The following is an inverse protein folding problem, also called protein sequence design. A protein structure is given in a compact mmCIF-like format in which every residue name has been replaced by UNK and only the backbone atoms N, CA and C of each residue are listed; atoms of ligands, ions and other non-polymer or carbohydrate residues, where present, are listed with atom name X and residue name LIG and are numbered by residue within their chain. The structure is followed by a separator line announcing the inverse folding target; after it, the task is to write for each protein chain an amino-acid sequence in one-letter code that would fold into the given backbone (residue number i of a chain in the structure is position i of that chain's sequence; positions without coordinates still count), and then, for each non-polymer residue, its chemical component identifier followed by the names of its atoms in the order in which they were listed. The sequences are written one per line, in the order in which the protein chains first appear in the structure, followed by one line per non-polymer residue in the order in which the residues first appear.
data_IF_984487474103
#
_entry.id   IF_984487474103
#
_cell.length_a   1.000
_cell.length_b   1.000
_cell.length_c   1.000
_cell.angle_alpha   90.00
_cell.angle_beta   90.00
_cell.angle_gamma   90.00
#
_symmetry.space_group_name_H-M   'P 1'
#
loop_
_entity.id
_entity.type
_entity.pdbx_description
1 polymer ?
#
# COMPACT_ATOMS: atom_id res chain seq x y z
N UNK A 1 39.55 -8.78 -51.04
CA UNK A 1 37.81 -8.06 -50.96
C UNK A 1 36.99 -9.26 -50.22
N UNK A 2 37.15 -9.50 -49.03
CA UNK A 2 36.68 -11.25 -48.13
C UNK A 2 35.72 -10.83 -47.57
N UNK A 3 34.27 -11.63 -47.67
CA UNK A 3 33.20 -11.10 -46.81
C UNK A 3 32.99 -12.25 -46.12
N UNK A 4 32.80 -11.99 -44.49
CA UNK A 4 32.55 -12.84 -43.39
C UNK A 4 31.24 -14.19 -44.05
N UNK A 5 31.73 -15.10 -43.91
CA UNK A 5 30.56 -16.21 -43.41
C UNK A 5 29.51 -16.28 -42.28
N UNK A 6 28.41 -16.10 -42.51
CA UNK A 6 27.44 -16.73 -41.47
C UNK A 6 27.72 -18.23 -40.89
N UNK A 7 27.87 -18.39 -39.93
CA UNK A 7 27.66 -19.87 -39.20
C UNK A 7 26.73 -19.74 -38.20
N UNK A 8 25.29 -19.90 -38.81
CA UNK A 8 24.10 -19.93 -37.67
C UNK A 8 23.92 -21.53 -37.99
N UNK A 9 24.32 -22.12 -36.87
CA UNK A 9 23.92 -23.47 -36.77
C UNK A 9 22.48 -23.63 -35.94
N UNK A 10 21.56 -24.01 -36.66
CA UNK A 10 19.91 -24.44 -36.15
C UNK A 10 20.27 -25.02 -34.86
N UNK A 11 19.37 -24.49 -33.93
CA UNK A 11 19.10 -25.12 -32.52
C UNK A 11 18.04 -26.08 -32.59
N UNK A 12 18.07 -27.64 -32.20
CA UNK A 12 17.37 -28.76 -32.19
C UNK A 12 16.94 -29.24 -30.73
N UNK A 13 15.68 -28.50 -30.99
CA UNK A 13 14.37 -28.86 -30.02
C UNK A 13 14.41 -30.03 -30.20
N UNK A 14 14.43 -31.10 -29.10
CA UNK A 14 14.08 -31.86 -28.54
C UNK A 14 13.02 -32.25 -27.96
N UNK A 15 11.92 -32.85 -28.56
CA UNK A 15 10.47 -33.19 -28.11
C UNK A 15 10.39 -34.36 -26.76
N UNK A 16 10.31 -34.42 -25.44
CA UNK A 16 10.35 -34.92 -24.88
C UNK A 16 9.02 -35.83 -24.69
N UNK A 17 8.27 -36.63 -24.92
CA UNK A 17 7.22 -37.61 -24.93
C UNK A 17 7.12 -38.58 -23.78
N UNK A 18 6.23 -38.15 -22.77
CA UNK A 18 5.92 -38.55 -21.81
C UNK A 18 4.81 -39.30 -22.13
N UNK A 19 5.31 -41.11 -21.67
CA UNK A 19 4.08 -41.96 -22.20
C UNK A 19 3.73 -42.57 -20.54
N UNK A 20 2.33 -42.14 -20.44
CA UNK A 20 1.87 -42.19 -19.22
C UNK A 20 1.40 -43.52 -20.08
N UNK A 21 2.03 -44.69 -18.98
CA UNK A 21 1.34 -46.15 -18.37
C UNK A 21 0.34 -46.21 -17.80
N UNK A 22 -1.03 -46.54 -18.00
CA UNK A 22 -2.10 -47.41 -17.00
C UNK A 22 -1.72 -48.67 -16.71
N UNK A 23 -1.81 -49.02 -15.52
CA UNK A 23 -1.27 -50.47 -15.17
C UNK A 23 -3.27 -50.13 -14.43
N UNK A 24 -4.11 -51.08 -14.67
CA UNK A 24 -5.13 -51.32 -13.88
C UNK A 24 -5.15 -52.29 -13.51
N UNK A 25 -5.09 -52.92 -11.69
CA UNK A 25 -5.08 -53.41 -10.81
C UNK A 25 -6.75 -53.69 -10.41
N UNK A 26 -7.48 -54.63 -10.34
CA UNK A 26 -8.77 -54.78 -9.83
C UNK A 26 -8.36 -55.89 -9.02
N UNK A 27 -8.59 -55.48 -7.76
CA UNK A 27 -8.58 -56.62 -6.66
C UNK A 27 -9.89 -56.62 -5.91
N UNK A 28 -10.84 -58.15 -6.05
CA UNK A 28 -11.84 -57.88 -5.22
C UNK A 28 -11.94 -58.38 -4.01
N UNK A 29 -12.41 -57.55 -2.87
CA UNK A 29 -11.99 -58.12 -1.32
C UNK A 29 -13.37 -58.07 -1.15
N UNK A 30 -13.86 -59.14 -0.75
CA UNK A 30 -15.44 -59.19 -0.21
C UNK A 30 -14.95 -58.94 1.82
N UNK A 31 -15.44 -57.62 1.93
CA UNK A 31 -15.11 -57.40 3.29
C UNK A 31 -17.15 -57.44 4.13
N UNK A 32 -17.23 -57.88 5.05
CA UNK A 32 -18.18 -58.09 6.49
C UNK A 32 -18.46 -56.82 6.87
N UNK A 33 -20.40 -56.45 6.69
CA UNK A 33 -20.39 -55.40 7.23
C UNK A 33 -20.49 -55.65 9.12
N UNK A 34 -19.53 -54.82 9.57
CA UNK A 34 -19.69 -54.50 11.10
C UNK A 34 -20.17 -53.47 11.53
N UNK A 35 -21.50 -53.24 11.64
CA UNK A 35 -22.53 -51.42 12.13
C UNK A 35 -21.88 -50.96 13.33
N UNK A 36 -20.83 -50.19 12.86
CA UNK A 36 -20.80 -48.93 13.72
C UNK A 36 -21.60 -47.76 13.52
N UNK A 37 -22.66 -47.50 14.33
CA UNK A 37 -23.06 -46.09 14.84
C UNK A 37 -22.61 -44.99 14.39
N UNK A 38 -22.39 -43.50 13.82
CA UNK A 38 -21.87 -42.79 13.79
C UNK A 38 -22.84 -41.80 15.14
N UNK A 39 -22.03 -41.87 15.71
CA UNK A 39 -21.95 -40.85 16.88
C UNK A 39 -21.94 -39.08 16.27
N UNK A 40 -22.67 -38.44 16.41
CA UNK A 40 -23.20 -37.12 16.03
C UNK A 40 -21.68 -36.18 16.30
N UNK A 41 -20.34 -35.72 15.81
CA UNK A 41 -19.42 -35.33 16.24
C UNK A 41 -20.22 -33.67 15.82
N UNK A 42 -20.43 -33.04 17.07
CA UNK A 42 -21.10 -31.71 17.40
C UNK A 42 -19.63 -30.39 16.88
N UNK A 43 -19.54 -30.41 15.52
CA UNK A 43 -18.85 -29.16 15.06
C UNK A 43 -19.11 -27.67 15.76
N UNK A 44 -18.38 -27.85 16.82
CA UNK A 44 -19.14 -26.49 17.05
C UNK A 44 -18.53 -25.09 15.82
N UNK A 45 -19.38 -24.46 15.60
CA UNK A 45 -19.38 -23.48 14.72
C UNK A 45 -18.70 -22.24 15.75
N UNK A 46 -17.55 -21.84 15.86
CA UNK A 46 -17.21 -20.45 16.52
C UNK A 46 -17.70 -19.72 15.28
N UNK A 47 -18.82 -19.14 15.60
CA UNK A 47 -19.08 -17.81 15.08
C UNK A 47 -17.87 -17.13 15.92
N UNK A 48 -17.02 -15.89 14.65
CA UNK A 48 -16.52 -15.02 15.28
C UNK A 48 -17.46 -13.92 15.78
N UNK A 49 -17.56 -13.44 16.64
CA UNK A 49 -18.14 -12.48 17.67
C UNK A 49 -17.88 -11.37 16.99
N UNK A 50 -18.37 -10.85 16.02
CA UNK A 50 -17.95 -8.98 15.93
C UNK A 50 -17.75 -8.43 16.90
N UNK A 51 -16.51 -8.05 17.40
CA UNK A 51 -16.05 -6.70 18.65
C UNK A 51 -17.32 -6.20 17.98
N UNK A 52 -18.03 -5.36 19.48
CA UNK A 52 -19.24 -4.69 19.25
C UNK A 52 -18.64 -3.47 18.64
N UNK A 53 -19.72 -3.01 18.21
CA UNK A 53 -19.23 -1.20 17.12
C UNK A 53 -18.71 -0.49 18.48
N UNK A 54 -17.78 0.40 18.51
CA UNK A 54 -17.67 1.44 19.34
C UNK A 54 -18.56 2.45 19.68
N UNK A 55 -18.98 2.89 20.63
CA UNK A 55 -20.26 3.78 20.99
C UNK A 55 -19.48 5.40 20.74
N UNK A 56 -20.22 5.57 19.62
CA UNK A 56 -19.45 6.99 19.00
C UNK A 56 -19.45 8.09 20.14
N UNK A 57 -20.21 7.76 21.12
CA UNK A 57 -20.72 8.69 22.39
C UNK A 57 -19.21 9.03 22.58
N UNK A 58 -18.30 8.00 22.99
CA UNK A 58 -17.30 7.61 24.07
C UNK A 58 -15.51 7.70 23.25
N UNK A 59 -15.96 7.72 21.80
CA UNK A 59 -14.36 7.79 21.08
C UNK A 59 -13.84 9.30 21.41
N UNK A 60 -12.11 8.66 21.49
CA UNK A 60 -11.11 9.81 21.69
C UNK A 60 -10.81 9.93 20.29
N UNK A 61 -9.44 10.65 20.32
CA UNK A 61 -8.58 11.23 19.36
C UNK A 61 -6.92 10.84 19.39
N UNK A 62 -6.18 10.89 18.73
CA UNK A 62 -4.95 10.93 18.83
C UNK A 62 -4.23 12.11 17.73
N UNK A 63 -3.89 13.38 18.73
CA UNK A 63 -3.17 14.22 17.95
C UNK A 63 -2.10 14.42 18.12
N UNK A 64 -1.14 14.58 16.63
CA UNK A 64 0.23 15.35 17.03
C UNK A 64 1.09 15.71 16.19
N UNK A 65 2.56 15.85 16.03
CA UNK A 65 3.70 16.06 15.00
C UNK A 65 4.40 15.31 15.29
N UNK A 66 5.27 14.85 13.79
CA UNK A 66 6.46 14.23 13.55
C UNK A 66 7.17 15.20 13.13
N UNK A 67 8.39 15.30 14.26
CA UNK A 67 9.77 16.07 14.23
C UNK A 67 10.63 15.56 13.37
N UNK A 68 11.86 15.96 12.78
CA UNK A 68 12.69 16.13 11.98
C UNK A 68 13.93 16.35 12.77
N UNK A 69 15.20 15.83 13.44
CA UNK A 69 16.37 15.67 13.85
C UNK A 69 16.97 16.60 13.47
N UNK A 70 18.02 17.04 13.49
CA UNK A 70 19.19 17.14 12.41
C UNK A 70 18.76 18.26 11.43
N UNK A 71 20.16 18.15 10.15
CA UNK A 71 19.90 18.76 8.79
C UNK A 71 19.60 18.25 7.67
N UNK A 72 18.28 18.66 6.91
CA UNK A 72 17.31 17.57 6.30
C UNK A 72 18.87 17.19 5.24
N UNK A 73 18.54 16.34 4.36
CA UNK A 73 19.15 16.48 3.12
C UNK A 73 18.99 17.14 2.11
N UNK A 74 19.39 17.95 1.32
CA UNK A 74 19.43 18.78 0.19
C UNK A 74 18.40 18.32 -0.76
N UNK A 75 17.46 19.00 -1.61
CA UNK A 75 15.85 18.68 -2.14
C UNK A 75 17.24 18.27 -3.62
N UNK A 76 16.46 17.45 -4.33
CA UNK A 76 17.85 17.63 -5.63
C UNK A 76 16.67 18.21 -6.62
N UNK A 77 16.72 18.81 -7.84
CA UNK A 77 16.28 19.43 -8.89
C UNK A 77 15.76 18.58 -9.56
N UNK A 78 14.64 18.05 -9.97
CA UNK A 78 14.62 17.21 -10.99
C UNK A 78 14.34 17.60 -12.53
N UNK A 79 15.25 17.26 -13.25
CA UNK A 79 15.53 17.50 -15.36
C UNK A 79 14.47 17.26 -15.72
N UNK A 80 13.47 17.69 -15.96
CA UNK A 80 12.27 17.00 -16.70
C UNK A 80 12.63 17.04 -18.41
N UNK A 81 13.79 17.87 -19.09
CA UNK A 81 13.52 18.00 -20.42
C UNK A 81 13.61 16.87 -21.12
N UNK A 82 13.38 15.77 -20.68
CA UNK A 82 13.00 14.64 -21.67
C UNK A 82 11.68 14.46 -22.20
N UNK A 83 10.67 15.24 -21.54
CA UNK A 83 9.43 15.24 -21.97
C UNK A 83 8.84 16.89 -21.92
N UNK A 84 8.67 17.41 -23.40
CA UNK A 84 8.15 18.81 -23.77
C UNK A 84 7.46 19.67 -22.93
N UNK A 85 6.52 18.49 -22.43
CA UNK A 85 5.20 18.47 -21.50
C UNK A 85 5.84 19.01 -19.92
N UNK A 86 6.35 18.04 -20.00
CA UNK A 86 7.00 18.06 -18.42
C UNK A 86 7.82 19.24 -18.50
N UNK A 87 8.69 19.31 -19.38
CA UNK A 87 9.71 20.90 -18.77
C UNK A 87 8.99 21.76 -19.13
N UNK A 88 7.33 22.19 -19.61
CA UNK A 88 6.79 23.32 -19.39
C UNK A 88 6.06 23.50 -18.15
N UNK A 89 6.58 22.85 -16.94
CA UNK A 89 5.84 22.68 -15.55
C UNK A 89 6.62 24.39 -14.82
N UNK A 90 5.67 25.29 -14.47
CA UNK A 90 6.03 26.85 -14.02
C UNK A 90 6.76 26.77 -13.11
N UNK A 91 6.80 25.68 -12.49
CA UNK A 91 8.11 26.00 -11.21
C UNK A 91 9.14 24.57 -11.05
N UNK A 92 10.13 24.40 -10.66
CA UNK A 92 11.14 23.24 -10.90
C UNK A 92 10.76 22.55 -9.50
N UNK A 93 10.50 21.35 -10.08
CA UNK A 93 10.37 20.11 -9.57
C UNK A 93 11.35 19.80 -8.46
N UNK A 94 11.47 19.05 -7.48
CA UNK A 94 12.57 18.97 -6.40
C UNK A 94 11.93 17.41 -6.03
N UNK A 95 13.03 16.10 -5.53
CA UNK A 95 12.57 15.24 -4.83
C UNK A 95 12.11 15.09 -3.45
N UNK A 96 10.90 14.44 -3.40
CA UNK A 96 10.14 14.63 -2.40
C UNK A 96 10.48 13.47 -1.07
N UNK A 97 11.45 12.62 -1.07
CA UNK A 97 12.08 11.52 -0.22
C UNK A 97 12.14 11.97 1.49
N UNK A 98 12.63 13.45 1.20
CA UNK A 98 12.76 13.92 3.05
C UNK A 98 12.05 15.75 2.70
N UNK A 99 10.29 15.60 3.32
CA UNK A 99 10.01 17.00 3.44
C UNK A 99 9.86 17.44 4.69
N UNK A 100 11.00 18.40 5.12
CA UNK A 100 11.20 18.80 6.35
C UNK A 100 10.64 20.64 6.10
N UNK A 101 9.88 21.09 7.19
CA UNK A 101 9.31 22.31 7.05
C UNK A 101 9.70 22.66 8.71
N UNK A 102 10.34 23.92 9.12
CA UNK A 102 10.59 24.05 10.53
C UNK A 102 10.77 22.79 11.07
N UNK A 103 11.64 22.53 11.51
CA UNK A 103 12.02 20.91 11.36
C UNK A 103 10.45 19.94 12.02
N UNK A 104 9.70 19.91 11.27
CA UNK A 104 8.59 18.76 10.87
C UNK A 104 8.55 17.72 9.84
N UNK A 105 8.74 16.80 9.65
CA UNK A 105 8.55 15.70 8.97
C UNK A 105 6.95 15.88 8.03
N UNK A 106 7.06 15.76 6.59
CA UNK A 106 5.65 15.80 6.07
C UNK A 106 6.06 13.74 5.68
N UNK A 107 4.39 14.02 4.75
CA UNK A 107 4.60 12.17 4.44
C UNK A 107 4.93 11.00 5.08
N UNK A 108 4.53 11.07 6.53
CA UNK A 108 4.96 10.27 7.35
C UNK A 108 3.53 9.43 7.55
N UNK A 109 3.41 8.29 7.17
CA UNK A 109 2.11 7.59 7.52
C UNK A 109 2.49 7.28 8.76
N UNK A 110 0.95 7.23 9.70
CA UNK A 110 0.91 6.86 11.16
C UNK A 110 -0.43 6.56 11.22
N UNK A 111 -0.89 5.03 11.80
CA UNK A 111 -1.39 4.36 12.05
C UNK A 111 -1.64 3.76 13.39
N UNK A 112 -2.62 2.86 13.57
CA UNK A 112 -2.76 1.94 14.67
C UNK A 112 -2.68 0.80 14.05
N UNK A 113 -1.35 0.11 14.81
CA UNK A 113 -0.45 -1.17 13.98
C UNK A 113 -1.16 -2.19 15.15
N UNK A 114 -1.63 -1.97 16.57
CA UNK A 114 -2.33 -2.73 17.03
C UNK A 114 -2.97 -2.28 18.25
N UNK A 115 -4.28 -3.44 18.72
CA UNK A 115 -4.98 -2.79 19.48
C UNK A 115 -6.29 -2.15 19.47
N UNK A 116 -6.51 -1.76 18.11
CA UNK A 116 -7.79 -1.21 17.57
C UNK A 116 -8.53 -2.92 16.92
N UNK A 117 -9.67 -2.42 17.29
CA UNK A 117 -10.51 -4.02 16.35
C UNK A 117 -10.91 -4.21 15.16
N UNK A 118 -10.51 -4.86 14.59
CA UNK A 118 -10.75 -4.94 12.93
C UNK A 118 -12.29 -4.25 12.98
N UNK A 119 -12.47 -3.68 11.23
CA UNK A 119 -13.42 -3.10 10.88
C UNK A 119 -13.50 -3.45 9.23
N UNK A 120 -14.45 -3.97 8.82
CA UNK A 120 -14.79 -3.51 7.15
C UNK A 120 -14.57 -2.55 7.02
N UNK A 121 -14.46 -2.06 5.67
CA UNK A 121 -14.69 -0.54 4.78
C UNK A 121 -16.02 -0.40 4.99
N UNK A 122 -16.34 1.05 5.20
CA UNK A 122 -17.99 1.48 4.73
C UNK A 122 -18.32 0.74 3.10
N UNK A 123 -19.36 0.33 3.28
CA UNK A 123 -20.27 0.90 1.63
C UNK A 123 -19.92 1.69 1.16
N UNK A 124 -19.86 1.98 -0.55
CA UNK A 124 -19.91 3.82 -0.85
C UNK A 124 -18.43 4.50 0.01
N UNK A 125 -17.64 3.99 0.82
CA UNK A 125 -16.44 4.95 0.73
C UNK A 125 -15.63 5.36 -0.06
N UNK A 126 -15.61 6.19 -0.67
CA UNK A 126 -14.72 6.86 -2.21
C UNK A 126 -13.69 6.64 -2.25
N UNK A 127 -12.86 6.63 -3.52
CA UNK A 127 -11.22 6.03 -3.44
C UNK A 127 -10.81 6.85 -2.90
N UNK A 128 -9.90 6.50 -2.50
CA UNK A 128 -8.23 7.49 -2.41
C UNK A 128 -7.64 7.93 -3.82
N UNK A 129 -7.56 9.22 -4.19
CA UNK A 129 -6.91 9.69 -5.41
C UNK A 129 -5.46 9.99 -5.28
N UNK A 130 -4.97 9.30 -6.85
CA UNK A 130 -3.10 9.77 -6.65
C UNK A 130 -3.69 10.15 -7.93
N UNK A 131 -3.17 11.66 -8.19
CA UNK A 131 -3.44 12.37 -9.48
C UNK A 131 -1.52 12.83 -9.88
N UNK A 132 -1.87 12.39 -11.42
CA UNK A 132 -0.82 12.65 -12.27
C UNK A 132 -0.92 14.08 -12.54
N UNK A 133 -0.34 14.99 -11.77
CA UNK A 133 -0.06 16.07 -11.91
C UNK A 133 0.94 17.14 -12.12
N UNK A 134 1.57 18.21 -13.14
CA UNK A 134 2.71 18.34 -13.15
C UNK A 134 3.83 17.54 -13.39
N UNK A 135 4.00 16.24 -13.90
CA UNK A 135 4.61 15.40 -13.71
C UNK A 135 5.21 15.14 -12.78
N UNK A 136 4.21 14.72 -12.04
CA UNK A 136 4.56 13.97 -9.94
C UNK A 136 3.46 13.53 -10.25
N UNK A 137 3.29 12.60 -9.48
CA UNK A 137 2.27 12.00 -8.44
C UNK A 137 1.88 13.06 -6.95
N UNK A 138 0.64 13.49 -7.11
CA UNK A 138 -0.26 14.12 -6.19
C UNK A 138 -1.05 13.30 -5.40
N UNK A 139 -1.36 13.35 -3.72
CA UNK A 139 -0.31 13.21 -2.96
C UNK A 139 0.96 12.34 -2.87
N UNK A 140 2.30 12.97 -2.89
CA UNK A 140 3.67 11.95 -2.73
C UNK A 140 2.89 10.57 -1.89
N UNK A 141 2.73 10.37 -0.44
CA UNK A 141 2.32 9.49 0.01
C UNK A 141 0.44 9.39 0.23
N UNK A 142 -0.19 8.55 -0.36
CA UNK A 142 -1.21 8.24 0.19
C UNK A 142 -1.79 7.18 1.06
N UNK A 143 -2.80 6.85 2.12
CA UNK A 143 -3.35 5.90 2.62
C UNK A 143 -4.96 5.59 2.73
N UNK A 144 -4.94 4.21 2.80
CA UNK A 144 -6.16 3.52 2.39
C UNK A 144 -6.45 2.47 3.58
N UNK A 145 -7.72 2.27 3.73
CA UNK A 145 -8.23 0.99 4.71
C UNK A 145 -7.75 0.06 3.76
N UNK A 146 -7.82 -1.59 4.40
CA UNK A 146 -7.71 -2.75 4.21
C UNK A 146 -8.93 -2.95 3.00
N UNK A 147 -8.93 -3.25 2.03
CA UNK A 147 -10.32 -3.54 1.33
C UNK A 147 -10.66 -2.64 0.69
N UNK A 148 -10.17 -1.27 1.11
CA UNK A 148 -10.45 0.03 -0.01
C UNK A 148 -9.49 0.14 -1.27
N UNK A 149 -9.95 1.49 -2.03
CA UNK A 149 -9.59 1.35 -3.94
C UNK A 149 -8.34 2.86 -3.43
N UNK A 150 -7.74 2.53 -4.34
CA UNK A 150 -7.40 4.02 -5.07
C UNK A 150 -7.64 4.05 -6.26
N UNK A 151 -8.00 5.61 -6.02
CA UNK A 151 -8.47 5.93 -7.98
C UNK A 151 -6.98 7.16 -8.43
N UNK A 152 -6.58 6.47 -10.04
CA UNK A 152 -5.44 7.49 -10.47
C UNK A 152 -6.02 8.17 -11.54
N UNK A 153 -5.42 9.50 -11.57
CA UNK A 153 -5.61 10.21 -12.39
C UNK A 153 -4.97 10.74 -13.03
N UNK A 154 -4.82 11.35 -14.61
CA UNK A 154 -3.94 11.65 -15.09
C UNK A 154 -4.57 13.02 -15.41
N UNK A 155 -4.00 14.36 -14.65
CA UNK A 155 -4.26 15.49 -14.99
C UNK A 155 -3.38 16.08 -15.97
N UNK A 156 -2.42 15.87 -16.41
CA UNK A 156 -1.60 16.25 -17.18
C UNK A 156 -2.13 16.34 -19.05
N UNK A 157 -0.83 17.06 -19.61
CA UNK A 157 -1.44 17.04 -21.32
C UNK A 157 -0.22 15.83 -21.77
N UNK A 158 0.27 15.04 -20.91
CA UNK A 158 1.08 14.21 -21.51
C UNK A 158 0.62 12.61 -21.18
N UNK A 159 1.31 11.57 -21.81
CA UNK A 159 0.87 10.52 -21.36
C UNK A 159 1.69 9.67 -20.29
N UNK A 160 1.24 9.41 -18.49
CA UNK A 160 1.93 8.80 -17.58
C UNK A 160 1.62 7.10 -17.16
N UNK A 161 2.06 7.07 -16.72
CA UNK A 161 1.96 5.16 -15.85
C UNK A 161 2.03 4.95 -14.64
N UNK A 162 0.99 4.30 -13.98
CA UNK A 162 0.63 3.63 -12.59
C UNK A 162 1.17 2.34 -12.77
N UNK A 163 2.50 2.49 -12.32
CA UNK A 163 3.24 0.64 -12.13
C UNK A 163 3.03 0.90 -10.79
N UNK A 164 2.15 -0.47 -10.11
CA UNK A 164 2.26 -0.33 -7.91
C UNK A 164 2.90 -1.82 -8.31
N UNK A 165 3.64 -1.67 -7.00
CA UNK A 165 4.89 -2.69 -6.68
C UNK A 165 4.70 -3.41 -5.69
N UNK A 166 3.23 -4.01 -5.16
CA UNK A 166 3.02 -4.58 -4.15
C UNK A 166 4.10 -5.74 -3.78
N UNK A 167 4.47 -6.22 -2.37
CA UNK A 167 5.33 -7.34 -2.02
C UNK A 167 4.34 -8.23 -1.58
N UNK A 168 2.98 -7.77 -0.92
CA UNK A 168 1.58 -8.79 -0.11
C UNK A 168 1.31 -9.79 -1.34
N UNK A 169 0.59 -10.61 -0.89
CA UNK A 169 0.23 -11.75 -2.15
C UNK A 169 -1.11 -11.07 -2.96
N UNK A 170 -1.84 -10.39 -1.77
CA UNK A 170 -3.47 -10.08 -2.15
C UNK A 170 -3.64 -8.82 -2.35
N UNK A 171 -2.86 -8.33 -2.49
CA UNK A 171 -2.21 -6.48 -3.36
C UNK A 171 -1.69 -7.14 -5.02
N UNK A 172 -3.06 -6.86 -6.03
CA UNK A 172 -2.64 -7.28 -7.23
C UNK A 172 -1.57 -5.82 -7.59
N UNK A 173 -0.47 -6.54 -8.63
CA UNK A 173 0.73 -5.32 -9.28
C UNK A 173 -0.21 -4.82 -10.26
N UNK A 174 -0.63 -3.48 -10.38
CA UNK A 174 -0.93 -2.66 -11.35
C UNK A 174 -0.28 -2.46 -12.33
N UNK A 175 -0.31 -2.03 -13.65
CA UNK A 175 0.39 -1.39 -14.96
C UNK A 175 -0.57 -0.65 -15.82
N UNK A 176 -1.02 0.60 -15.50
CA UNK A 176 -1.98 0.96 -16.36
C UNK A 176 -0.80 2.16 -16.88
N UNK A 177 -1.25 2.22 -18.01
CA UNK A 177 -1.09 3.41 -18.86
C UNK A 177 -2.21 4.02 -19.15
N UNK A 178 -1.83 5.70 -18.83
CA UNK A 178 -2.58 7.07 -18.66
C UNK A 178 -2.37 7.56 -19.85
N UNK A 179 -3.15 7.71 -20.91
CA UNK A 179 -3.12 9.05 -21.86
C UNK A 179 -3.55 10.44 -21.47
N UNK A 180 -3.25 11.21 -21.93
CA UNK A 180 -3.51 12.44 -21.36
C UNK A 180 -5.51 12.91 -20.96
N UNK A 181 -5.50 13.20 -19.88
CA UNK A 181 -6.61 13.57 -19.34
C UNK A 181 -7.60 12.43 -19.64
N UNK A 182 -7.41 10.98 -19.28
CA UNK A 182 -7.80 9.91 -19.69
C UNK A 182 -9.05 10.02 -18.56
N UNK A 183 -9.94 8.94 -18.74
CA UNK A 183 -10.66 8.70 -17.73
C UNK A 183 -9.93 8.17 -16.43
N UNK A 184 -9.95 8.48 -15.03
CA UNK A 184 -9.83 7.49 -13.88
C UNK A 184 -9.89 5.99 -14.07
N UNK A 185 -8.92 5.09 -13.57
CA UNK A 185 -8.62 4.06 -13.06
C UNK A 185 -8.54 3.59 -11.81
N UNK A 186 -9.45 2.78 -11.24
CA UNK A 186 -9.42 2.19 -10.08
C UNK A 186 -8.97 0.70 -9.56
N UNK A 187 -8.01 0.74 -8.79
CA UNK A 187 -7.32 -0.76 -7.47
C UNK A 187 -7.72 -1.04 -6.60
N UNK A 188 -8.28 -1.78 -6.58
CA UNK A 188 -8.39 -2.02 -4.89
C UNK A 188 -7.21 -2.88 -4.15
N UNK A 189 -6.94 -2.42 -2.90
CA UNK A 189 -6.06 -2.87 -2.04
C UNK A 189 -6.20 -3.88 -0.67
N UNK A 190 -6.06 -5.07 -1.36
CA UNK A 190 -6.88 -6.09 -0.22
C UNK A 190 -5.98 -6.44 1.01
N UNK A 191 -5.19 -6.30 2.01
CA UNK A 191 -4.21 -6.60 2.55
C UNK A 191 -3.18 -5.62 2.76
N UNK A 192 -3.04 -5.42 3.95
CA UNK A 192 -2.16 -4.36 4.88
C UNK A 192 -0.70 -4.33 4.38
N UNK A 193 -0.61 -3.08 3.76
CA UNK A 193 1.34 -3.20 3.29
C UNK A 193 1.60 -1.52 3.47
N UNK A 194 2.67 -1.22 3.90
CA UNK A 194 3.32 -0.35 4.09
C UNK A 194 4.19 0.23 3.20
N UNK A 195 4.21 1.75 3.01
CA UNK A 195 5.22 2.26 1.87
C UNK A 195 5.24 1.63 0.18
N UNK A 196 3.76 0.78 -0.16
CA UNK A 196 3.78 0.11 -1.29
C UNK A 196 4.25 1.10 -2.78
N UNK A 197 5.41 1.25 -3.03
CA UNK A 197 6.08 1.96 -4.56
C UNK A 197 4.91 1.87 -5.26
N UNK A 198 4.71 3.44 -5.76
CA UNK A 198 4.23 3.71 -7.01
C UNK A 198 5.71 4.06 -8.00
N UNK A 199 5.58 3.59 -9.38
CA UNK A 199 6.55 4.13 -10.09
C UNK A 199 5.72 4.46 -11.30
N UNK A 200 6.18 5.59 -12.39
CA UNK A 200 5.60 5.69 -14.16
C UNK A 200 6.88 4.83 -14.72
N UNK A 201 6.38 4.09 -15.81
CA UNK A 201 7.52 3.69 -16.61
C UNK A 201 8.05 4.45 -17.76
N UNK A 202 7.23 5.72 -17.85
CA UNK A 202 7.51 7.13 -18.75
C UNK A 202 8.92 7.75 -18.16
N UNK A 203 8.31 8.19 -16.45
CA UNK A 203 8.98 9.25 -16.29
C UNK A 203 9.72 8.78 -14.81
N UNK A 204 10.74 8.45 -14.84
CA UNK A 204 11.87 7.55 -13.98
C UNK A 204 11.91 8.46 -12.63
N UNK A 205 11.65 10.00 -13.08
CA UNK A 205 11.57 10.63 -11.26
C UNK A 205 9.80 10.84 -10.97
N UNK A 206 9.50 9.97 -11.63
CA UNK A 206 7.76 9.77 -10.65
C UNK A 206 7.67 8.51 -9.93
N UNK A 207 7.64 8.88 -8.50
CA UNK A 207 7.23 8.12 -7.66
C UNK A 207 6.23 8.26 -6.73
N UNK A 208 5.63 8.03 -6.16
CA UNK A 208 4.57 7.69 -4.81
C UNK A 208 4.65 6.84 -3.30
N UNK A 209 3.87 6.90 -2.82
CA UNK A 209 3.77 5.44 -1.90
C UNK A 209 2.17 5.14 -1.68
N UNK A 210 1.99 4.39 -1.30
CA UNK A 210 0.40 4.02 -0.75
C UNK A 210 0.78 2.77 0.24
N UNK A 211 -0.14 3.27 1.71
CA UNK A 211 0.03 2.67 2.87
C UNK A 211 -1.55 2.46 2.60
N UNK A 212 -1.74 0.51 3.11
CA UNK A 212 -2.67 -0.05 2.99
C UNK A 212 -2.91 -0.63 4.75
N UNK A 213 -3.93 0.41 5.53
CA UNK A 213 -3.76 0.33 7.06
C UNK A 213 -4.80 -1.21 7.12
N UNK A 214 -4.36 -2.01 8.59
CA UNK A 214 -5.11 -2.98 8.88
C UNK A 214 -6.85 -2.25 9.21
N UNK A 215 -6.83 -1.25 9.63
CA UNK A 215 -7.83 -0.80 10.40
C UNK A 215 -7.87 0.84 9.85
N UNK A 216 -9.26 1.49 10.07
CA UNK A 216 -9.77 2.67 10.01
C UNK A 216 -8.92 3.89 10.42
N UNK A 217 -7.92 3.20 11.67
CA UNK A 217 -7.40 4.45 12.72
C UNK A 217 -6.01 4.77 11.79
N UNK A 218 -5.70 6.02 10.63
CA UNK A 218 -4.55 6.00 10.57
C UNK A 218 -4.61 7.77 9.65
N UNK A 219 -3.14 8.40 9.51
CA UNK A 219 -3.11 9.38 8.80
C UNK A 219 -2.08 9.61 8.18
N UNK A 220 -1.56 10.81 7.50
CA UNK A 220 -0.24 11.06 6.82
C UNK A 220 0.00 12.45 7.11
N UNK A 221 0.91 13.11 7.00
CA UNK A 221 1.17 13.85 7.91
C UNK A 221 1.52 14.97 7.06
N UNK A 222 1.10 16.13 7.37
CA UNK A 222 0.89 17.39 6.38
C UNK A 222 2.28 18.06 6.39
N UNK A 223 2.30 18.89 5.81
CA UNK A 223 3.20 19.67 5.68
C UNK A 223 3.87 20.31 6.55
N UNK A 224 3.14 20.49 7.11
CA UNK A 224 3.67 21.08 8.99
C UNK A 224 4.03 19.66 10.22
N UNK A 225 3.81 18.61 9.49
CA UNK A 225 4.26 17.23 10.28
C UNK A 225 2.69 16.79 10.90
N UNK A 226 2.12 17.78 10.84
CA UNK A 226 0.58 17.04 11.81
C UNK A 226 -0.19 16.45 11.31
N UNK A 227 -0.62 15.56 12.20
CA UNK A 227 -1.41 14.47 12.12
C UNK A 227 -2.88 14.83 13.06
N UNK A 228 -4.15 14.13 12.37
CA UNK A 228 -5.17 13.68 13.54
C UNK A 228 -5.79 12.31 13.13
N UNK A 229 -5.56 11.17 14.22
CA UNK A 229 -6.53 10.21 13.95
C UNK A 229 -7.70 10.10 14.75
N UNK A 230 -9.22 10.12 14.44
CA UNK A 230 -10.47 10.46 15.22
C UNK A 230 -10.97 9.31 15.44
N UNK A 231 -12.00 9.54 16.29
CA UNK A 231 -12.90 8.28 16.54
C UNK A 231 -12.50 6.63 16.61
N UNK A 232 -11.62 6.96 17.39
CA UNK A 232 -11.10 5.71 17.95
C UNK A 232 -11.37 5.25 19.51
N UNK A 233 -11.77 4.53 19.63
CA UNK A 233 -12.13 3.32 20.95
C UNK A 233 -11.25 3.62 22.04
N UNK A 234 -11.90 4.45 22.93
CA UNK A 234 -10.77 4.45 24.35
C UNK A 234 -10.32 3.16 24.57
N UNK A 235 -8.68 3.03 24.68
CA UNK A 235 -8.09 1.73 25.13
C UNK A 235 -6.55 2.11 24.89
N UNK A 236 -5.71 1.11 25.17
CA UNK A 236 -4.59 1.16 24.79
C UNK A 236 -3.82 0.69 23.38
N UNK A 237 -2.89 1.56 22.80
CA UNK A 237 -3.18 1.22 21.24
C UNK A 237 -1.09 1.42 21.59
N UNK A 238 -0.64 0.15 20.06
CA UNK A 238 0.65 0.67 19.69
C UNK A 238 0.13 1.86 18.33
N UNK A 239 0.80 2.52 18.47
CA UNK A 239 0.57 4.02 17.49
C UNK A 239 2.21 3.68 16.95
N UNK A 240 1.90 3.63 15.34
CA UNK A 240 3.46 3.29 14.73
C UNK A 240 3.50 4.55 13.60
N UNK A 241 4.38 4.88 13.10
CA UNK A 241 5.17 6.24 12.23
C UNK A 241 5.94 5.65 11.27
N UNK A 242 5.51 5.44 10.03
CA UNK A 242 6.63 4.96 8.91
C UNK A 242 6.72 6.10 7.75
N UNK A 243 8.20 6.17 7.55
CA UNK A 243 8.90 6.92 6.57
C UNK A 243 9.19 6.18 5.35
N UNK A 244 9.24 6.37 3.83
CA UNK A 244 9.73 5.75 2.96
C UNK A 244 10.83 5.79 3.13
N UNK A 245 11.69 6.29 3.67
CA UNK A 245 13.78 6.51 3.74
C UNK A 245 13.84 5.98 5.07
N UNK A 246 13.27 6.18 6.26
CA UNK A 246 13.75 6.67 7.68
C UNK A 246 13.25 5.53 8.24
N UNK A 247 12.06 4.79 8.03
CA UNK A 247 12.23 3.44 8.67
C UNK A 247 10.59 3.67 9.77
N UNK A 248 10.44 2.57 10.76
CA UNK A 248 9.25 2.54 11.18
C UNK A 248 10.07 2.85 13.06
N UNK A 249 8.85 3.90 13.50
CA UNK A 249 8.51 3.87 14.88
C UNK A 249 7.05 3.59 15.34
N UNK A 250 7.35 3.05 16.51
CA UNK A 250 5.99 2.86 17.59
C UNK A 250 6.33 3.26 18.78
N UNK A 251 4.93 3.29 19.62
CA UNK A 251 5.10 4.37 21.13
C UNK A 251 3.38 3.59 21.43
N UNK A 252 3.68 3.20 23.01
CA UNK A 252 2.56 2.84 23.67
C UNK A 252 1.81 3.91 23.86
N UNK A 253 0.62 4.09 23.20
CA UNK A 253 -0.76 5.36 24.02
C UNK A 253 -1.78 4.76 24.40
N UNK A 254 -2.35 5.80 25.25
CA UNK A 254 -3.60 5.18 25.80
C UNK A 254 -4.67 6.29 25.36
N UNK A 255 -5.74 6.20 24.80
CA UNK A 255 -6.73 7.23 24.67
C UNK A 255 -7.91 7.01 25.50
N UNK A 256 -8.23 7.96 26.40
CA UNK A 256 -9.32 8.05 27.61
C UNK A 256 -10.76 8.11 26.91
N UNK A 257 -12.26 7.80 27.01
CA UNK A 257 -12.81 8.35 26.82
C UNK A 257 -13.17 10.01 26.62
N UNK A 258 -13.49 10.26 25.03
CA UNK A 258 -13.92 11.58 25.05
C UNK A 258 -12.36 12.43 24.86
N UNK A 259 -11.42 11.75 24.93
CA UNK A 259 -10.15 12.75 25.12
C UNK A 259 -9.64 12.95 24.21
N UNK A 260 -8.39 14.14 24.17
CA UNK A 260 -7.27 13.76 22.90
C UNK A 260 -6.16 13.26 23.40
N UNK A 261 -5.22 12.14 22.98
CA UNK A 261 -3.88 12.32 23.28
C UNK A 261 -2.94 12.88 22.57
N UNK A 262 -2.11 12.55 22.95
CA UNK A 262 -0.81 13.76 22.77
C UNK A 262 -0.04 12.55 21.90
N UNK A 263 0.64 13.02 20.88
CA UNK A 263 1.88 11.47 20.10
C UNK A 263 3.04 12.68 19.32
N UNK A 264 3.89 12.27 19.78
CA UNK A 264 5.10 12.89 19.14
C UNK A 264 6.08 11.75 18.40
N UNK A 265 6.79 11.61 17.41
CA UNK A 265 7.77 11.24 16.90
C UNK A 265 8.65 11.68 16.33
N UNK A 266 10.21 11.46 16.59
CA UNK A 266 11.38 12.41 16.23
C UNK A 266 12.06 11.43 15.40
N UNK A 267 12.18 11.78 14.19
CA UNK A 267 13.33 10.99 12.91
C UNK A 267 14.53 11.86 12.56
N UNK A 268 15.32 10.64 12.11
CA UNK A 268 16.87 11.63 11.75
C UNK A 268 17.48 11.01 10.71
N UNK A 269 18.00 11.57 9.80
CA UNK A 269 18.77 10.65 9.04
C UNK A 269 20.06 9.98 9.49
N UNK A 270 20.40 8.68 9.71
CA UNK A 270 21.48 7.81 9.59
C UNK A 270 22.56 8.27 9.22
#
# INVERSE_FOLDING_TARGET
MDTPRDDRRPIRIQRITVTLRSTSLILLAALTLSGCKPTPSTTASTTPIAAPAADASTTGSITGVVHFDGKPPERIAIDMFADPACARSPQPNFTEQVIVTNHHLANVFVYIKSGAPASAVPSGTPPVVLDQKGCRYIPHVIALQQGGTAEFRNSDATVHNVHTLPTQPNNQSADLTEPAHSKPQTEPFNAPELMLPVRCNYHPWMNAFINVAPNPYFAVTAADGSFTISHLPPGTYTLAAVHETLGEQDIQITVPPKSIAKASFTFATR
#
